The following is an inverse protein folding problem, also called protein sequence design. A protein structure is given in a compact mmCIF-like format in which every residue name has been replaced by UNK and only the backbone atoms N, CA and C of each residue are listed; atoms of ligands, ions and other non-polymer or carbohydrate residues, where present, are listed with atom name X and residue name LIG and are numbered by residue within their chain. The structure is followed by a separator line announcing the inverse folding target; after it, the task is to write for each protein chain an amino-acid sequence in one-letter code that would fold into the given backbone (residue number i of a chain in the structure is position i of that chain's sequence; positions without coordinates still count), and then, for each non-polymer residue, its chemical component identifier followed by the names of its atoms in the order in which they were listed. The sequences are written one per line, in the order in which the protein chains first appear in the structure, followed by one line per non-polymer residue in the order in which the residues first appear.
data_IF_488231708904
#
_entry.id   IF_488231708904
#
_cell.length_a   1.000
_cell.length_b   1.000
_cell.length_c   1.000
_cell.angle_alpha   90.00
_cell.angle_beta   90.00
_cell.angle_gamma   90.00
#
_symmetry.space_group_name_H-M   'P 1'
#
loop_
_entity.id
_entity.type
_entity.pdbx_description
1 polymer ?
#
# COMPACT_ATOMS: atom_id res chain seq x y z
N UNK A 1 37.70 -11.36 -11.43
CA UNK A 1 36.02 -10.98 -11.29
C UNK A 1 35.55 -9.71 -11.91
N UNK A 2 34.95 -10.13 -13.70
CA UNK A 2 34.78 -9.06 -14.15
C UNK A 2 33.70 -8.27 -13.79
N UNK A 3 33.94 -7.05 -13.23
CA UNK A 3 33.00 -6.26 -12.73
C UNK A 3 31.46 -5.42 -13.23
N UNK A 4 31.87 -5.77 -14.63
CA UNK A 4 30.59 -5.23 -15.90
C UNK A 4 29.30 -6.69 -16.26
N UNK A 5 29.91 -7.80 -15.20
CA UNK A 5 29.01 -8.23 -15.77
C UNK A 5 27.67 -8.95 -14.20
N UNK A 6 28.25 -7.85 -12.89
CA UNK A 6 27.02 -7.89 -12.43
C UNK A 6 26.26 -6.76 -12.62
N UNK A 7 24.91 -7.52 -11.79
CA UNK A 7 23.68 -5.80 -12.15
C UNK A 7 23.94 -4.73 -11.00
N UNK A 8 24.07 -3.59 -11.46
CA UNK A 8 24.23 -1.98 -11.06
C UNK A 8 23.47 -2.46 -9.48
N UNK A 9 24.12 -1.90 -8.37
CA UNK A 9 23.66 -1.98 -7.14
C UNK A 9 22.73 -0.18 -7.42
N UNK A 10 21.32 -0.23 -7.24
CA UNK A 10 20.25 0.81 -7.04
C UNK A 10 19.87 0.81 -5.39
N UNK A 11 19.46 2.17 -5.16
CA UNK A 11 19.00 2.44 -3.72
C UNK A 11 17.99 2.95 -3.85
N UNK A 12 17.19 3.26 -3.02
CA UNK A 12 15.93 4.58 -3.02
C UNK A 12 16.49 5.59 -1.86
N UNK A 13 16.63 6.50 -2.51
CA UNK A 13 16.87 7.89 -1.46
C UNK A 13 15.97 8.49 -1.36
N UNK A 14 14.35 8.58 -1.38
CA UNK A 14 12.91 9.20 -0.87
C UNK A 14 12.38 8.67 -1.47
N UNK A 15 11.12 8.62 -0.43
CA UNK A 15 9.81 7.80 -1.15
C UNK A 15 8.69 8.92 0.08
N UNK A 16 7.48 9.12 -1.20
CA UNK A 16 6.58 9.49 -0.08
C UNK A 16 5.09 8.73 -0.83
N UNK A 17 3.95 8.67 0.50
CA UNK A 17 2.85 7.94 0.70
C UNK A 17 1.82 9.25 0.79
N UNK A 18 0.68 9.19 -0.11
CA UNK A 18 -0.74 9.59 0.23
C UNK A 18 -1.34 8.13 0.10
N UNK A 19 -2.34 7.96 1.25
CA UNK A 19 -3.11 6.37 1.23
C UNK A 19 -4.37 6.43 2.18
N UNK A 20 -5.23 5.40 1.56
CA UNK A 20 -6.42 5.54 2.71
C UNK A 20 -5.90 5.40 3.94
N UNK A 21 -5.00 4.93 4.22
CA UNK A 21 -4.13 4.39 5.24
C UNK A 21 -3.35 5.71 6.26
N UNK A 22 -2.56 6.84 5.12
CA UNK A 22 -2.49 7.86 6.08
C UNK A 22 -2.15 8.95 4.92
N UNK A 23 -2.09 9.95 5.31
CA UNK A 23 -1.30 11.52 4.41
C UNK A 23 -0.19 11.27 4.15
N UNK A 24 0.60 10.67 4.70
CA UNK A 24 2.33 10.44 4.68
C UNK A 24 2.29 9.13 4.68
N UNK A 25 3.97 9.35 4.61
CA UNK A 25 4.79 8.18 4.47
C UNK A 25 4.22 7.24 6.10
N UNK A 26 5.05 8.10 7.07
CA UNK A 26 4.89 7.29 8.32
C UNK A 26 3.61 7.64 9.34
N UNK A 27 2.12 7.80 8.42
CA UNK A 27 1.45 7.56 9.16
C UNK A 27 0.88 6.30 8.34
N UNK A 28 1.13 5.73 6.96
CA UNK A 28 0.74 4.87 6.17
C UNK A 28 1.77 3.76 6.74
N UNK A 29 2.41 3.88 6.84
CA UNK A 29 3.59 3.03 7.88
C UNK A 29 3.25 2.02 9.16
N UNK A 30 3.03 3.17 9.87
CA UNK A 30 2.45 3.30 11.28
C UNK A 30 0.77 2.08 11.32
N UNK A 31 0.27 2.55 10.25
CA UNK A 31 -0.97 2.16 10.13
C UNK A 31 -1.22 0.62 9.47
N UNK A 32 -0.19 0.31 8.60
CA UNK A 32 -0.09 -0.96 8.17
C UNK A 32 1.15 -1.87 9.25
N UNK A 33 1.68 -1.23 10.42
CA UNK A 33 2.10 -2.51 11.00
C UNK A 33 0.76 -2.49 12.62
N UNK A 34 0.08 -1.73 12.64
CA UNK A 34 -0.76 -1.62 13.01
C UNK A 34 -2.07 -2.83 12.21
N UNK A 35 -1.52 -3.00 11.23
CA UNK A 35 -2.58 -4.49 10.30
C UNK A 35 -4.10 -3.99 10.27
N UNK A 36 -3.91 -2.40 10.06
CA UNK A 36 -5.53 -1.59 9.81
C UNK A 36 -5.70 -1.69 8.64
N UNK A 37 -7.13 -1.70 8.01
CA UNK A 37 -7.86 -2.22 6.67
C UNK A 37 -7.95 -0.38 6.17
N UNK A 38 -7.38 -0.19 5.09
CA UNK A 38 -7.13 1.22 4.06
C UNK A 38 -8.61 0.89 3.49
N UNK A 39 -9.31 0.06 3.46
CA UNK A 39 -10.84 0.03 2.78
C UNK A 39 -11.96 -0.24 3.94
N UNK A 40 -13.07 -0.42 3.72
CA UNK A 40 -14.54 -0.70 3.94
C UNK A 40 -15.30 -1.05 3.46
N UNK A 41 -16.03 -1.64 3.93
CA UNK A 41 -17.12 -2.35 3.38
C UNK A 41 -17.89 -0.91 3.17
N UNK A 42 -18.77 -1.29 1.81
CA UNK A 42 -19.70 -0.07 1.24
C UNK A 42 -20.97 -0.74 0.94
N UNK A 43 -21.88 -0.73 0.96
CA UNK A 43 -23.50 -1.64 0.38
C UNK A 43 -23.64 -0.94 -0.52
N UNK A 44 -23.99 -1.37 -1.84
CA UNK A 44 -24.35 -0.78 -3.02
C UNK A 44 -25.65 -2.04 -3.34
N UNK A 45 -26.03 -2.73 -2.95
CA UNK A 45 -27.11 -4.07 -3.43
C UNK A 45 -28.36 -3.49 -3.38
N UNK A 46 -28.49 -1.71 -3.46
CA UNK A 46 -29.85 -1.12 -3.89
C UNK A 46 -29.60 -1.00 -5.48
N UNK A 47 -28.73 -1.12 -5.82
CA UNK A 47 -28.25 -1.06 -7.37
C UNK A 47 -27.48 -2.49 -8.15
N UNK A 48 -27.97 -3.28 -7.09
CA UNK A 48 -27.68 -4.89 -7.69
C UNK A 48 -25.91 -4.71 -7.85
N UNK A 49 -25.22 -4.54 -7.14
CA UNK A 49 -23.85 -4.33 -7.04
C UNK A 49 -23.58 -5.50 -5.40
N UNK A 50 -23.45 -6.96 -5.91
CA UNK A 50 -23.27 -7.46 -4.71
C UNK A 50 -21.30 -7.59 -4.93
N UNK A 51 -21.03 -7.73 -3.65
CA UNK A 51 -19.16 -7.89 -3.45
C UNK A 51 -18.89 -8.30 -1.87
N UNK A 52 -17.59 -9.18 -2.26
CA UNK A 52 -17.36 -9.88 -1.42
C UNK A 52 -16.48 -9.27 -0.47
N UNK A 53 -16.68 -8.88 1.07
CA UNK A 53 -15.60 -8.07 2.01
C UNK A 53 -14.81 -9.48 2.61
N UNK A 54 -13.27 -8.75 2.10
CA UNK A 54 -12.23 -9.58 2.37
C UNK A 54 -11.48 -8.64 3.83
N UNK A 55 -11.76 -9.26 4.74
CA UNK A 55 -11.29 -8.51 5.76
C UNK A 55 -10.33 -9.20 6.51
#
# INVERSE_FOLDING_TARGET
MNREALPRRVVVTGFGAVTPLGMNTEQSWAAMMDYRLGYRYYDKSAVGIQSRFLG
#
